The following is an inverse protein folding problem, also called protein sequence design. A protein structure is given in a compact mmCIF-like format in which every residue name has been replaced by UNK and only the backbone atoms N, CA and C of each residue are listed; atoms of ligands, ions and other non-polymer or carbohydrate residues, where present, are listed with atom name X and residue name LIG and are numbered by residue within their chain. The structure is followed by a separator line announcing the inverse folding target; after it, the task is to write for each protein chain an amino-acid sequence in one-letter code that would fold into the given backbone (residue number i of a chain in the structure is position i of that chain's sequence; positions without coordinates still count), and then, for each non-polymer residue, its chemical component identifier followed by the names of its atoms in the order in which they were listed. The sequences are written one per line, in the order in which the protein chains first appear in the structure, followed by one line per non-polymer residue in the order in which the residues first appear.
data_IF_080155419725
#
_entry.id   IF_080155419725
#
_cell.length_a   1.000
_cell.length_b   1.000
_cell.length_c   1.000
_cell.angle_alpha   90.00
_cell.angle_beta   90.00
_cell.angle_gamma   90.00
#
_symmetry.space_group_name_H-M   'P 1'
#
loop_
_entity.id
_entity.type
_entity.pdbx_description
1 polymer ?
#
# COMPACT_ATOMS: atom_id res chain seq x y z
N UNK A 1 1.05 21.71 -25.74
CA UNK A 1 0.05 20.78 -25.71
C UNK A 1 0.72 20.11 -24.19
N UNK A 2 -0.38 20.44 -22.94
CA UNK A 2 -0.10 20.30 -21.37
C UNK A 2 -0.58 18.46 -21.63
N UNK A 3 0.68 17.74 -21.52
CA UNK A 3 0.80 15.98 -21.55
C UNK A 3 -0.12 15.72 -19.81
N UNK A 4 -0.30 16.44 -18.98
CA UNK A 4 -0.81 16.10 -17.85
C UNK A 4 -2.19 16.33 -17.85
N UNK A 5 -2.81 15.44 -17.10
CA UNK A 5 -4.45 15.32 -16.33
C UNK A 5 -4.39 16.40 -15.79
N UNK A 6 -5.37 17.56 -16.49
CA UNK A 6 -5.92 18.40 -15.28
C UNK A 6 -5.73 18.64 -13.67
N UNK A 7 -5.94 17.10 -13.03
CA UNK A 7 -5.77 17.23 -11.55
C UNK A 7 -4.48 16.91 -11.41
N UNK A 8 -3.45 16.12 -11.84
CA UNK A 8 -2.42 16.44 -11.45
C UNK A 8 -1.52 17.34 -12.19
N UNK A 9 -2.04 18.50 -12.88
CA UNK A 9 -0.90 19.59 -13.22
C UNK A 9 -1.87 20.75 -12.05
N UNK A 10 -3.05 20.64 -11.43
CA UNK A 10 -3.09 21.14 -10.38
C UNK A 10 -2.32 21.02 -9.06
N UNK A 11 -2.22 19.42 -8.72
CA UNK A 11 -1.68 19.01 -7.88
C UNK A 11 -0.28 19.54 -7.94
N UNK A 12 0.79 19.47 -9.17
CA UNK A 12 2.32 19.64 -9.64
C UNK A 12 2.09 21.32 -8.98
N UNK A 13 0.67 22.22 -9.69
CA UNK A 13 1.36 23.74 -9.15
C UNK A 13 1.18 23.97 -7.53
N UNK A 14 0.00 23.38 -7.00
CA UNK A 14 -0.08 23.62 -5.53
C UNK A 14 1.43 22.76 -5.09
N UNK A 15 2.14 21.49 -4.82
CA UNK A 15 3.52 21.49 -4.72
C UNK A 15 4.13 22.69 -4.95
N UNK A 16 4.40 23.17 -5.83
CA UNK A 16 5.31 23.84 -6.69
C UNK A 16 4.97 25.23 -5.79
N UNK A 17 4.03 25.95 -5.45
CA UNK A 17 3.76 27.00 -4.21
C UNK A 17 3.97 27.14 -3.30
N UNK A 18 3.89 25.51 -3.04
CA UNK A 18 4.07 25.16 -1.23
C UNK A 18 5.92 25.63 -1.19
N UNK A 19 6.48 24.43 -2.20
CA UNK A 19 8.38 24.59 -2.06
C UNK A 19 8.94 25.95 -2.69
N UNK A 20 7.83 27.14 -3.04
CA UNK A 20 8.29 28.33 -3.12
C UNK A 20 8.26 28.94 -2.16
N UNK A 21 7.12 28.61 -1.01
CA UNK A 21 7.05 29.61 0.66
C UNK A 21 8.05 28.88 1.50
N UNK A 22 8.93 29.60 1.85
CA UNK A 22 9.67 29.54 3.33
C UNK A 22 8.98 29.06 4.08
N UNK A 23 8.18 29.39 4.60
CA UNK A 23 7.17 29.18 5.61
C UNK A 23 5.81 28.50 5.68
N UNK A 24 5.83 27.37 4.68
CA UNK A 24 5.18 26.38 4.79
C UNK A 24 5.19 25.85 6.00
N UNK A 25 3.78 25.74 6.10
CA UNK A 25 3.77 24.58 7.46
C UNK A 25 4.63 22.93 7.10
N UNK A 26 5.21 22.08 7.18
CA UNK A 26 5.92 20.78 6.95
C UNK A 26 4.65 19.72 6.76
N UNK A 27 3.78 20.01 7.31
CA UNK A 27 2.71 18.92 7.18
C UNK A 27 2.11 19.01 6.09
N UNK A 28 1.53 20.29 5.37
CA UNK A 28 1.10 20.64 4.32
C UNK A 28 1.84 20.33 3.26
N UNK A 29 3.63 20.73 3.43
CA UNK A 29 4.06 20.19 2.27
C UNK A 29 4.15 18.11 1.88
N UNK A 30 4.30 17.86 3.11
CA UNK A 30 3.89 16.36 3.34
C UNK A 30 2.39 16.06 2.48
N UNK A 31 1.61 16.92 2.74
CA UNK A 31 0.46 16.45 1.93
C UNK A 31 0.21 16.57 0.52
N UNK A 32 0.94 17.79 0.28
CA UNK A 32 1.20 18.40 -1.04
C UNK A 32 1.75 17.01 -2.14
N UNK A 33 2.71 16.59 -1.22
CA UNK A 33 3.84 15.59 -1.71
C UNK A 33 2.85 14.69 -1.56
N UNK A 34 2.36 13.52 -0.97
CA UNK A 34 1.29 12.45 -1.06
C UNK A 34 0.32 12.89 -2.10
N UNK A 35 0.00 13.93 -2.61
CA UNK A 35 -1.24 14.37 -3.22
C UNK A 35 -0.73 14.22 -4.95
N UNK A 36 0.33 15.04 -4.62
CA UNK A 36 0.73 14.83 -6.25
C UNK A 36 1.50 13.07 -6.91
N UNK A 37 1.92 12.45 -5.34
CA UNK A 37 1.99 11.24 -6.07
C UNK A 37 1.26 10.27 -6.42
N UNK A 38 -0.11 10.34 -5.63
CA UNK A 38 -1.27 9.99 -6.28
C UNK A 38 -1.75 10.49 -6.88
N UNK A 39 -1.63 11.60 -7.76
CA UNK A 39 -2.21 12.42 -8.69
C UNK A 39 -2.05 11.77 -10.40
N UNK A 40 -0.38 11.71 -9.89
CA UNK A 40 0.59 10.79 -10.81
C UNK A 40 0.74 9.33 -11.25
N UNK A 41 0.05 8.69 -10.26
CA UNK A 41 -0.29 7.03 -9.97
C UNK A 41 -1.44 6.82 -10.84
N UNK A 42 -2.35 8.06 -10.98
CA UNK A 42 -3.64 8.09 -11.79
C UNK A 42 -3.66 8.34 -13.00
N UNK A 43 -2.60 9.33 -13.70
CA UNK A 43 -2.89 10.18 -14.83
C UNK A 43 -2.88 9.19 -16.17
N UNK A 44 -3.69 9.76 -16.83
CA UNK A 44 -4.33 9.09 -17.96
C UNK A 44 -2.89 9.65 -19.01
N UNK A 45 -1.72 10.35 -18.92
CA UNK A 45 -0.83 10.84 -19.41
C UNK A 45 -0.10 9.92 -19.85
N UNK A 46 0.73 8.78 -18.31
CA UNK A 46 1.70 7.67 -18.25
C UNK A 46 0.64 6.59 -19.60
N UNK A 47 -0.28 5.99 -19.29
CA UNK A 47 -0.76 5.15 -20.46
C UNK A 47 -0.79 5.59 -21.72
N UNK A 48 -1.30 7.27 -21.87
CA UNK A 48 -1.33 7.47 -23.40
C UNK A 48 0.25 7.18 -23.96
N UNK A 49 1.26 7.77 -22.91
CA UNK A 49 2.80 7.85 -23.75
C UNK A 49 3.52 6.55 -23.72
N UNK A 50 2.83 5.79 -22.81
CA UNK A 50 3.37 4.23 -23.27
C UNK A 50 3.03 3.76 -24.29
N UNK A 51 1.62 3.79 -24.67
CA UNK A 51 0.80 3.29 -25.87
C UNK A 51 1.46 4.04 -27.10
N UNK A 52 1.81 5.39 -27.09
CA UNK A 52 2.17 6.07 -28.23
C UNK A 52 3.99 5.33 -28.34
N UNK A 53 4.48 5.01 -27.28
CA UNK A 53 5.95 4.62 -27.35
C UNK A 53 6.03 3.15 -27.77
N UNK A 54 5.02 2.32 -27.73
CA UNK A 54 4.60 1.07 -28.20
C UNK A 54 4.15 1.28 -29.90
N UNK A 55 3.35 2.14 -30.14
CA UNK A 55 2.89 2.08 -31.00
C UNK A 55 3.86 2.41 -32.06
N UNK A 56 4.70 3.26 -31.88
CA UNK A 56 5.82 3.83 -32.30
C UNK A 56 7.19 2.83 -32.19
N UNK A 57 6.93 1.30 -32.02
CA UNK A 57 8.05 0.48 -32.07
C UNK A 57 8.43 0.38 -30.71
N UNK A 58 9.01 1.11 -29.82
CA UNK A 58 9.84 0.58 -28.80
C UNK A 58 9.23 -0.47 -27.96
N UNK A 59 10.03 -1.46 -27.90
CA UNK A 59 10.16 -2.61 -26.68
C UNK A 59 9.66 -2.57 -25.64
N UNK A 60 9.26 -3.57 -24.64
CA UNK A 60 8.99 -3.38 -23.37
C UNK A 60 9.92 -2.51 -22.20
N UNK A 61 11.56 -3.45 -23.00
CA UNK A 61 12.43 -2.87 -22.13
C UNK A 61 12.76 -1.68 -22.12
N UNK A 62 12.84 -1.07 -23.24
CA UNK A 62 12.80 0.72 -23.49
C UNK A 62 11.38 1.22 -22.44
N UNK A 63 9.96 0.73 -22.52
CA UNK A 63 9.06 1.42 -21.44
C UNK A 63 9.50 1.32 -20.10
N UNK A 64 10.03 -0.29 -19.80
CA UNK A 64 10.51 -0.30 -18.35
C UNK A 64 11.37 0.48 -18.29
N UNK A 65 12.35 0.61 -18.71
CA UNK A 65 13.61 1.50 -18.86
C UNK A 65 13.09 2.98 -18.55
N UNK A 66 12.32 3.65 -19.16
CA UNK A 66 11.86 4.75 -18.81
C UNK A 66 10.94 5.18 -17.43
N UNK A 67 10.61 3.77 -16.93
CA UNK A 67 9.77 3.58 -16.30
C UNK A 67 9.90 3.63 -15.08
N UNK A 68 11.59 2.80 -15.05
CA UNK A 68 12.25 2.87 -14.07
C UNK A 68 11.39 1.35 -13.21
N UNK A 69 11.29 0.25 -14.12
CA UNK A 69 10.67 -0.34 -13.45
C UNK A 69 11.52 -1.99 -14.25
N UNK A 70 10.73 -3.20 -14.24
CA UNK A 70 11.40 -4.13 -14.80
C UNK A 70 10.26 -4.44 -15.82
N UNK A 71 10.81 -5.00 -16.63
CA UNK A 71 10.05 -5.26 -18.17
C UNK A 71 8.66 -6.01 -17.63
N UNK A 72 8.66 -6.75 -17.01
CA UNK A 72 7.71 -7.69 -16.98
C UNK A 72 6.65 -6.72 -16.03
N UNK A 73 7.01 -5.85 -14.88
CA UNK A 73 6.27 -5.42 -14.08
C UNK A 73 5.38 -4.12 -15.11
N UNK A 74 6.40 -3.62 -15.73
CA UNK A 74 5.68 -2.57 -16.72
C UNK A 74 4.85 -3.63 -17.85
N UNK A 75 4.86 -4.29 -18.66
CA UNK A 75 3.89 -5.12 -18.96
C UNK A 75 2.87 -5.73 -18.26
N UNK A 76 3.06 -6.27 -16.86
CA UNK A 76 1.53 -6.46 -16.08
C UNK A 76 0.77 -5.06 -15.64
N UNK A 77 1.24 -3.91 -15.80
CA UNK A 77 0.77 -2.49 -15.30
C UNK A 77 0.32 -2.42 -16.76
N UNK A 78 0.67 -2.31 -18.13
CA UNK A 78 0.21 -1.62 -19.24
C UNK A 78 -0.25 -2.13 -20.47
N UNK A 79 0.01 -3.77 -20.58
CA UNK A 79 -0.11 -4.58 -21.74
C UNK A 79 -2.00 -4.65 -21.12
N UNK A 80 -2.57 -4.63 -22.45
CA UNK A 80 -3.82 -5.00 -22.66
C UNK A 80 -5.15 -3.50 -22.68
N UNK A 81 -6.11 -4.13 -22.90
CA UNK A 81 -7.12 -2.58 -23.15
C UNK A 81 -7.02 -1.72 -21.59
N UNK A 82 -7.81 -0.67 -21.63
CA UNK A 82 -7.97 0.52 -20.99
C UNK A 82 -8.85 -0.35 -19.48
N UNK A 83 -9.81 -1.21 -20.19
CA UNK A 83 -10.94 -2.39 -19.42
C UNK A 83 -10.02 -3.13 -18.73
N UNK A 84 -9.19 -4.03 -19.09
CA UNK A 84 -8.29 -4.87 -18.40
C UNK A 84 -7.55 -4.34 -17.20
N UNK A 85 -6.39 -3.46 -17.95
CA UNK A 85 -6.08 -2.67 -17.22
C UNK A 85 -6.91 -1.90 -15.72
N UNK A 86 -7.72 -1.59 -16.05
CA UNK A 86 -8.67 -0.83 -14.98
C UNK A 86 -8.79 -2.16 -13.91
N UNK A 87 -9.44 -2.92 -14.56
CA UNK A 87 -9.79 -4.18 -13.89
C UNK A 87 -8.82 -4.80 -12.81
N UNK A 88 -7.35 -4.97 -13.56
CA UNK A 88 -6.36 -5.22 -12.47
C UNK A 88 -5.78 -4.54 -11.32
N UNK A 89 -5.88 -3.23 -11.59
CA UNK A 89 -5.46 -2.43 -10.69
C UNK A 89 -6.74 -2.00 -9.54
N UNK A 90 -8.07 -2.48 -10.31
CA UNK A 90 -9.56 -2.37 -9.11
C UNK A 90 -9.35 -3.69 -7.95
N UNK A 91 -8.70 -4.95 -8.56
CA UNK A 91 -8.63 -6.00 -8.59
C UNK A 91 -7.34 -5.53 -6.96
N UNK A 92 -6.23 -5.12 -7.40
CA UNK A 92 -5.03 -4.63 -6.64
C UNK A 92 -5.43 -3.96 -5.10
N UNK A 93 -6.35 -2.98 -5.44
CA UNK A 93 -6.62 -1.99 -4.32
C UNK A 93 -7.55 -3.09 -3.46
N UNK A 94 -8.68 -3.33 -4.45
CA UNK A 94 -9.67 -4.40 -2.89
C UNK A 94 -8.42 -5.49 -2.31
N UNK A 95 -7.99 -6.08 -2.85
CA UNK A 95 -6.62 -6.88 -1.83
C UNK A 95 -5.54 -6.39 -0.56
N UNK A 96 -5.87 -4.49 -1.45
CA UNK A 96 -5.13 -4.11 0.19
C UNK A 96 -5.90 -3.26 1.53
N UNK A 97 -7.46 -3.28 0.41
CA UNK A 97 -8.22 -2.77 1.54
C UNK A 97 -8.82 -3.64 2.49
N UNK A 98 -8.44 -5.17 2.39
CA UNK A 98 -9.48 -6.37 2.88
C UNK A 98 -9.33 -6.01 5.08
N UNK A 99 -9.96 -5.56 5.48
CA UNK A 99 -9.88 -5.78 6.64
C UNK A 99 -8.99 -7.10 7.05
N UNK A 100 -8.38 -7.20 8.05
CA UNK A 100 -7.49 -8.21 8.72
C UNK A 100 -8.64 -9.18 8.92
N UNK A 101 -8.40 -10.30 8.34
CA UNK A 101 -9.25 -11.51 8.54
C UNK A 101 -9.00 -12.03 9.58
N UNK A 102 -8.16 -11.75 10.59
CA UNK A 102 -8.40 -11.99 11.95
C UNK A 102 -9.24 -11.63 12.67
N UNK A 103 -10.30 -13.25 12.96
CA UNK A 103 -11.64 -13.24 13.68
C UNK A 103 -11.32 -12.60 14.86
N UNK A 104 -12.26 -11.70 15.38
CA UNK A 104 -12.53 -10.52 16.41
C UNK A 104 -12.72 -11.33 17.63
N UNK A 105 -13.58 -12.68 17.22
CA UNK A 105 -14.00 -13.61 18.55
C UNK A 105 -13.47 -14.73 19.26
N UNK A 106 -12.13 -14.63 18.51
CA UNK A 106 -11.40 -15.74 19.04
C UNK A 106 -11.05 -15.58 20.54
N UNK A 107 -11.18 -16.63 21.57
CA UNK A 107 -11.17 -16.85 23.14
C UNK A 107 -9.29 -15.64 23.53
N UNK A 108 -8.91 -15.59 24.59
CA UNK A 108 -7.73 -15.07 24.75
C UNK A 108 -7.50 -13.71 23.60
N UNK A 109 -6.07 -13.28 23.71
CA UNK A 109 -5.63 -12.29 23.10
C UNK A 109 -4.90 -12.29 22.31
N UNK A 110 -4.98 -11.83 21.13
CA UNK A 110 -3.46 -11.84 20.23
C UNK A 110 -2.02 -11.36 20.69
N UNK A 111 -1.18 -11.62 20.38
CA UNK A 111 0.45 -10.79 20.86
C UNK A 111 0.37 -9.35 20.87
N UNK A 112 -0.33 -9.10 20.15
CA UNK A 112 -0.57 -7.34 19.76
C UNK A 112 -1.28 -6.59 20.80
N UNK A 113 -2.87 -7.57 21.05
CA UNK A 113 -3.66 -7.16 22.19
C UNK A 113 -3.30 -6.96 23.22
N UNK A 114 -2.37 -7.98 23.75
CA UNK A 114 -1.89 -8.60 24.89
C UNK A 114 -0.94 -7.49 25.22
N UNK A 115 0.39 -7.27 24.31
CA UNK A 115 1.15 -6.33 24.16
C UNK A 115 0.87 -4.74 24.73
N UNK A 116 -0.31 -3.99 24.05
CA UNK A 116 -1.44 -3.39 24.05
C UNK A 116 -2.00 -3.03 25.69
N UNK A 117 -2.16 -4.28 25.97
CA UNK A 117 -3.26 -4.26 27.59
C UNK A 117 -2.08 -4.35 28.56
N UNK A 118 -0.78 -4.66 28.06
CA UNK A 118 0.02 -4.70 29.51
C UNK A 118 1.17 -3.93 28.93
N UNK A 119 1.06 -3.00 28.09
CA UNK A 119 1.79 -1.70 27.96
C UNK A 119 3.68 -2.10 27.59
N UNK A 120 3.24 -3.32 27.29
CA UNK A 120 4.86 -3.60 26.62
C UNK A 120 4.85 -3.52 25.12
N UNK A 121 6.12 -4.29 24.59
CA UNK A 121 6.29 -4.84 23.22
C UNK A 121 5.67 -6.20 22.94
N UNK A 122 5.51 -6.28 21.61
CA UNK A 122 5.13 -7.78 21.28
C UNK A 122 6.02 -8.87 21.62
N UNK A 123 7.47 -8.11 21.55
CA UNK A 123 8.69 -9.23 21.77
C UNK A 123 8.65 -9.69 23.32
N UNK A 124 8.28 -8.55 24.05
CA UNK A 124 8.31 -8.76 25.53
C UNK A 124 7.20 -9.64 25.90
N UNK A 125 5.98 -9.68 25.17
CA UNK A 125 5.07 -11.07 25.43
C UNK A 125 5.67 -12.44 24.68
N UNK A 126 6.28 -12.13 23.78
CA UNK A 126 6.77 -13.94 23.50
C UNK A 126 7.84 -14.17 24.37
N UNK A 127 8.55 -13.25 25.34
CA UNK A 127 9.61 -13.75 26.23
C UNK A 127 8.58 -14.15 27.65
N UNK A 128 7.64 -13.48 27.71
CA UNK A 128 6.82 -13.75 29.02
C UNK A 128 6.31 -14.88 28.66
N UNK A 129 5.87 -15.68 27.67
CA UNK A 129 5.25 -16.63 27.28
C UNK A 129 6.62 -17.88 27.56
N UNK A 130 7.72 -17.81 26.65
CA UNK A 130 8.78 -18.62 26.53
C UNK A 130 9.46 -18.34 28.01
N UNK A 131 9.05 -17.80 28.99
CA UNK A 131 8.92 -17.75 30.37
C UNK A 131 8.26 -18.64 30.97
N UNK A 132 7.06 -19.01 30.53
CA UNK A 132 6.11 -19.45 31.30
C UNK A 132 5.26 -18.72 32.62
N UNK A 133 5.65 -17.33 32.05
CA UNK A 133 4.75 -15.81 32.72
C UNK A 133 3.65 -16.03 32.35
N UNK A 134 3.41 -15.67 30.87
CA UNK A 134 1.56 -15.93 30.17
C UNK A 134 1.80 -17.30 29.93
N UNK A 135 0.34 -17.78 29.68
CA UNK A 135 -0.08 -19.03 28.84
C UNK A 135 -0.56 -18.47 27.53
N UNK A 136 0.56 -19.37 26.27
CA UNK A 136 -0.49 -19.22 25.14
C UNK A 136 -0.88 -20.54 24.65
N UNK A 137 -1.91 -20.52 24.08
CA UNK A 137 -2.71 -21.14 23.26
C UNK A 137 -2.68 -21.60 21.33
N UNK A 138 -2.99 -22.24 21.30
CA UNK A 138 -3.48 -22.12 19.89
C UNK A 138 -4.65 -22.56 19.51
N UNK A 139 -5.40 -21.66 18.80
CA UNK A 139 -6.97 -21.64 18.48
C UNK A 139 -7.26 -22.23 17.07
N UNK A 140 -7.92 -23.26 17.20
CA UNK A 140 -7.97 -23.77 15.47
C UNK A 140 -9.35 -23.18 15.14
N UNK A 141 -9.89 -22.50 13.84
CA UNK A 141 -10.99 -22.66 13.61
C UNK A 141 -11.57 -23.58 12.67
N UNK A 142 -13.05 -23.35 12.71
CA UNK A 142 -13.77 -24.40 11.90
C UNK A 142 -13.19 -24.73 10.55
N UNK A 143 -12.52 -23.68 9.86
CA UNK A 143 -12.04 -23.81 8.51
C UNK A 143 -10.52 -24.02 8.45
N UNK A 144 -10.09 -24.74 9.17
CA UNK A 144 -8.46 -25.03 9.57
C UNK A 144 -7.48 -24.10 9.91
N UNK A 145 -8.09 -22.78 9.72
CA UNK A 145 -6.68 -21.70 10.16
C UNK A 145 -6.43 -21.76 11.87
N UNK A 146 -5.41 -21.02 12.08
CA UNK A 146 -4.58 -21.87 13.57
C UNK A 146 -3.94 -20.19 13.86
N UNK A 147 -4.20 -19.78 15.16
CA UNK A 147 -3.43 -18.59 15.93
C UNK A 147 -3.24 -18.77 16.86
N UNK A 148 -2.33 -17.96 17.36
CA UNK A 148 -2.15 -17.91 18.69
C UNK A 148 -2.34 -16.98 19.13
N UNK A 149 -2.85 -17.09 20.53
CA UNK A 149 -3.69 -16.69 21.45
C UNK A 149 -3.19 -16.69 23.22
N UNK A 150 -2.79 -15.31 23.69
CA UNK A 150 -1.91 -15.23 25.02
C UNK A 150 -3.37 -14.75 25.89
N UNK A 151 -3.43 -15.52 27.36
CA UNK A 151 -3.97 -15.38 28.03
C UNK A 151 -3.12 -15.02 29.39
N UNK A 152 -3.41 -13.85 29.44
CA UNK A 152 -2.90 -13.04 30.45
C UNK A 152 -3.49 -13.24 31.81
N UNK A 153 -3.19 -13.36 32.60
CA UNK A 153 -3.75 -13.53 34.33
C UNK A 153 -5.09 -12.24 34.87
N UNK A 154 -6.05 -12.90 35.13
CA UNK A 154 -7.04 -12.27 35.63
C UNK A 154 -6.73 -11.11 36.45
#
# INVERSE_FOLDING_TARGET
MTHLDPDTAIALQRLAALNADEGADPLEVLRGIRALQNALETDAATLASVRAAVTAGAGWDDVAEAAGLKAAAARWRWLGTDAEIAARLAAGRKRSARPSSVPTDLPGLSVAEAAARLGVTASAIYLQVSRGTLESREVTLPDGRTYKRVFPPS
#
